data_IF_587797816764
#
_entry.id   IF_587797816764
#
_cell.length_a   1.000
_cell.length_b   1.000
_cell.length_c   1.000
_cell.angle_alpha   90.00
_cell.angle_beta   90.00
_cell.angle_gamma   90.00
#
_symmetry.space_group_name_H-M   'P 1'
#
loop_
_entity.id
_entity.type
_entity.pdbx_description
1 polymer ?
#
# COMPACT_ATOMS: atom_id res chain seq x y z
N UNK A 1 -10.25 -1.68 -6.54
CA UNK A 1 -10.42 -0.48 -7.63
C UNK A 1 -9.98 -0.88 -8.74
N UNK A 2 -9.21 -1.79 -9.02
CA UNK A 2 -8.71 -2.15 -10.56
C UNK A 2 -9.83 -2.91 -11.35
N UNK A 3 -11.01 -3.85 -10.54
CA UNK A 3 -12.40 -4.16 -11.14
C UNK A 3 -12.67 -3.20 -11.17
N UNK A 4 -13.12 -2.18 -10.53
CA UNK A 4 -13.93 -0.72 -10.87
C UNK A 4 -13.60 0.26 -12.51
N UNK A 5 -12.14 0.11 -12.34
CA UNK A 5 -12.12 0.79 -13.42
C UNK A 5 -11.66 0.09 -14.81
N UNK A 6 -11.70 -1.25 -14.69
CA UNK A 6 -11.70 -2.13 -15.29
C UNK A 6 -13.40 -2.13 -15.80
N UNK A 7 -14.24 -1.40 -15.31
CA UNK A 7 -15.76 -1.86 -15.85
C UNK A 7 -16.12 -3.00 -15.35
N UNK A 8 -15.70 -4.27 -14.56
CA UNK A 8 -15.98 -5.29 -14.07
C UNK A 8 -17.15 -4.99 -12.98
N UNK A 9 -16.84 -4.17 -11.93
CA UNK A 9 -17.74 -3.35 -10.96
C UNK A 9 -18.75 -2.42 -11.13
N UNK A 10 -19.54 -2.23 -10.41
CA UNK A 10 -20.65 -1.14 -10.62
C UNK A 10 -19.62 0.14 -9.39
N UNK A 11 -19.42 1.32 -9.88
CA UNK A 11 -18.86 2.20 -9.09
C UNK A 11 -19.68 2.33 -7.61
N UNK A 12 -19.15 2.54 -6.71
CA UNK A 12 -19.89 2.98 -5.57
C UNK A 12 -20.25 4.70 -5.82
N UNK A 13 -21.61 4.96 -5.76
CA UNK A 13 -22.03 6.26 -5.84
C UNK A 13 -21.00 7.44 -5.06
N UNK A 14 -20.77 7.56 -3.91
CA UNK A 14 -19.53 7.79 -3.08
C UNK A 14 -18.44 8.31 -4.38
N UNK A 15 -18.49 7.47 -5.06
CA UNK A 15 -16.43 7.86 -5.54
C UNK A 15 -16.97 8.19 -7.05
N UNK A 16 -18.26 8.65 -7.98
CA UNK A 16 -18.99 9.20 -8.88
C UNK A 16 -18.23 9.68 -9.17
N UNK A 17 -18.09 11.21 -9.09
CA UNK A 17 -17.21 12.69 -9.20
C UNK A 17 -16.01 11.79 -9.58
N UNK A 18 -15.27 11.77 -8.44
CA UNK A 18 -13.68 11.07 -8.59
C UNK A 18 -13.00 10.15 -9.78
N UNK A 19 -14.41 8.65 -10.01
CA UNK A 19 -14.49 8.20 -11.02
C UNK A 19 -14.49 8.89 -12.63
N UNK A 20 -15.17 9.21 -12.79
CA UNK A 20 -15.80 10.35 -13.77
C UNK A 20 -14.20 11.10 -14.05
N UNK A 21 -13.52 11.89 -13.04
CA UNK A 21 -12.52 12.64 -13.53
C UNK A 21 -11.46 11.87 -14.46
N UNK A 22 -11.29 10.41 -13.38
CA UNK A 22 -10.08 9.47 -13.49
C UNK A 22 -10.15 8.87 -15.44
N UNK A 23 -11.34 8.84 -15.05
CA UNK A 23 -11.49 7.51 -16.59
C UNK A 23 -11.22 9.25 -17.70
N UNK A 24 -11.40 10.06 -17.97
CA UNK A 24 -11.47 11.70 -18.53
C UNK A 24 -10.13 11.08 -18.29
N UNK A 25 -9.26 11.51 -17.90
CA UNK A 25 -7.70 10.81 -17.40
C UNK A 25 -7.17 10.03 -17.99
N UNK A 26 -7.61 8.74 -18.03
CA UNK A 26 -7.41 7.64 -18.66
C UNK A 26 -7.57 7.50 -20.58
N UNK A 27 -8.92 8.18 -20.70
CA UNK A 27 -8.56 8.32 -22.29
C UNK A 27 -7.57 8.99 -22.80
N UNK A 28 -6.64 9.78 -22.32
CA UNK A 28 -6.16 10.15 -22.38
C UNK A 28 -4.81 10.05 -22.80
N UNK A 29 -4.41 8.60 -21.99
CA UNK A 29 -2.98 8.38 -22.47
C UNK A 29 -3.25 6.96 -21.96
N UNK A 30 -2.21 6.29 -22.54
CA UNK A 30 -2.00 5.28 -22.52
C UNK A 30 -1.42 4.41 -21.49
N UNK A 31 -2.52 3.67 -20.53
CA UNK A 31 -1.93 3.21 -19.66
C UNK A 31 -2.43 1.73 -19.28
N UNK A 32 -1.97 0.76 -18.46
CA UNK A 32 -2.21 -0.16 -17.89
C UNK A 32 -2.24 -0.65 -16.75
N UNK A 33 -3.45 -1.17 -16.37
CA UNK A 33 -3.79 -0.66 -15.00
C UNK A 33 -3.79 -2.54 -14.29
N UNK A 34 -2.63 -2.56 -12.98
CA UNK A 34 -2.23 -4.02 -12.90
C UNK A 34 -2.68 -4.24 -11.11
N UNK A 35 -2.88 -5.16 -10.74
CA UNK A 35 -3.43 -5.24 -9.64
C UNK A 35 -2.02 -5.74 -8.89
N UNK A 36 -1.12 -4.96 -7.75
CA UNK A 36 0.29 -5.56 -7.39
C UNK A 36 0.07 -5.51 -6.09
N UNK A 37 0.99 -6.28 -4.81
CA UNK A 37 0.81 -6.97 -3.84
C UNK A 37 1.23 -5.61 -3.09
N UNK A 38 0.78 -5.28 -1.86
CA UNK A 38 0.76 -4.50 -0.54
C UNK A 38 2.64 -4.16 -0.68
N UNK A 39 2.84 -5.38 -0.51
CA UNK A 39 4.87 -5.31 -0.52
C UNK A 39 5.29 -4.16 -1.26
N UNK A 40 4.94 -4.82 -2.76
CA UNK A 40 5.46 -3.71 -3.76
C UNK A 40 4.93 -2.46 -4.11
N UNK A 41 4.03 -2.15 -3.83
CA UNK A 41 2.99 -0.73 -3.81
C UNK A 41 4.30 0.27 -2.08
N UNK A 42 4.72 -0.35 -1.50
CA UNK A 42 5.44 0.41 -0.31
C UNK A 42 5.99 1.66 -0.60
N UNK A 43 6.57 2.31 -1.90
CA UNK A 43 6.55 3.14 -1.91
C UNK A 43 5.28 4.38 -1.92
N UNK A 44 4.72 4.36 -2.82
CA UNK A 44 3.04 4.97 -2.91
C UNK A 44 2.67 5.12 -1.79
N UNK A 45 2.29 3.74 -0.86
CA UNK A 45 1.85 3.88 0.73
C UNK A 45 2.64 4.89 1.51
N UNK A 46 4.13 5.10 1.15
CA UNK A 46 4.81 5.64 1.82
C UNK A 46 4.36 7.21 1.48
N UNK A 47 4.72 7.81 0.44
CA UNK A 47 4.39 9.00 -0.06
C UNK A 47 2.93 9.63 0.23
N UNK A 48 2.13 8.76 0.27
CA UNK A 48 0.65 9.17 0.36
C UNK A 48 0.49 9.50 2.08
N UNK A 49 1.20 8.34 3.27
CA UNK A 49 1.37 8.96 4.84
C UNK A 49 1.90 10.03 4.75
N UNK A 50 2.98 10.65 3.90
CA UNK A 50 3.64 11.16 4.23
C UNK A 50 3.23 12.91 3.90
N UNK A 51 2.56 12.67 3.16
CA UNK A 51 1.52 13.47 2.41
C UNK A 51 0.82 14.23 3.41
N UNK A 52 -0.28 13.27 4.16
CA UNK A 52 -0.96 13.20 5.17
C UNK A 52 -0.64 13.94 6.56
N UNK A 53 0.77 13.48 6.82
CA UNK A 53 1.34 13.95 7.82
C UNK A 53 1.90 15.14 7.83
N UNK A 54 2.45 15.72 6.48
CA UNK A 54 2.69 16.52 5.79
C UNK A 54 1.65 17.62 6.28
N UNK A 55 1.48 18.85 6.99
CA UNK A 55 0.38 20.22 6.65
C UNK A 55 0.64 20.69 5.05
N UNK A 56 1.48 20.50 4.29
CA UNK A 56 2.61 21.28 3.38
C UNK A 56 2.62 20.50 1.83
N UNK A 57 2.26 20.64 0.78
CA UNK A 57 2.89 20.04 -0.54
C UNK A 57 4.66 19.78 -0.32
N UNK A 58 4.56 19.20 -0.34
CA UNK A 58 6.32 17.95 -0.96
C UNK A 58 5.85 17.73 -2.15
N UNK A 59 7.46 18.14 -2.79
CA UNK A 59 7.99 18.01 -3.76
C UNK A 59 9.49 17.35 -3.83
N UNK A 60 9.81 16.34 -3.99
CA UNK A 60 10.97 15.63 -4.29
C UNK A 60 11.70 15.64 -5.52
N UNK A 61 12.58 16.53 -6.00
CA UNK A 61 13.15 16.65 -7.63
C UNK A 61 14.73 15.50 -7.58
N UNK A 62 15.23 15.03 -6.27
CA UNK A 62 16.49 14.23 -6.43
C UNK A 62 16.49 13.14 -5.33
N UNK A 63 16.56 11.82 -5.80
CA UNK A 63 16.63 10.84 -4.57
C UNK A 63 17.38 11.51 -3.08
N UNK A 64 18.35 12.78 -3.05
CA UNK A 64 18.82 12.98 -1.87
C UNK A 64 17.84 13.77 -0.98
N UNK A 65 16.78 14.47 -1.62
CA UNK A 65 16.16 14.81 -0.71
C UNK A 65 14.70 14.35 0.08
N UNK A 66 15.03 13.08 -0.61
CA UNK A 66 14.08 11.84 -0.09
C UNK A 66 14.33 11.99 1.47
N UNK A 67 13.12 11.67 2.36
CA UNK A 67 13.64 10.68 3.88
C UNK A 67 13.96 9.83 3.78
N UNK A 68 14.80 9.66 4.76
CA UNK A 68 15.79 7.82 5.06
C UNK A 68 15.11 7.03 4.71
N UNK A 69 13.30 7.19 5.44
CA UNK A 69 12.34 5.97 4.95
C UNK A 69 12.34 5.84 3.76
N UNK A 70 11.72 6.74 2.63
CA UNK A 70 11.65 6.15 1.61
C UNK A 70 12.87 6.37 0.16
N UNK A 71 13.63 6.82 0.92
CA UNK A 71 15.23 5.91 0.13
C UNK A 71 15.67 4.67 0.64
N UNK A 72 14.63 4.22 1.96
CA UNK A 72 15.23 3.12 2.05
C UNK A 72 14.52 2.04 1.68
N UNK A 73 13.22 1.84 1.28
CA UNK A 73 12.37 1.59 0.43
C UNK A 73 12.71 0.93 -0.93
N UNK A 74 12.99 2.14 -1.69
CA UNK A 74 14.25 2.47 -2.79
C UNK A 74 15.23 1.66 -3.09
N UNK A 75 16.01 1.46 -1.69
CA UNK A 75 17.26 0.64 -1.95
C UNK A 75 16.80 -0.96 -1.74
N UNK A 76 15.95 -0.98 -1.14
CA UNK A 76 15.69 -1.86 -0.93
C UNK A 76 14.72 -2.88 -1.73
N UNK A 77 14.27 -2.21 -2.63
CA UNK A 77 13.47 -2.79 -4.04
C UNK A 77 14.39 -2.74 -5.10
N UNK A 78 15.12 -1.83 -5.33
CA UNK A 78 16.41 -2.13 -6.40
C UNK A 78 17.46 -3.24 -5.68
N UNK A 79 17.57 -3.38 -4.55
CA UNK A 79 18.27 -4.84 -4.27
C UNK A 79 17.16 -6.17 -4.58
N UNK A 80 16.48 -5.89 -5.10
CA UNK A 80 15.27 -7.20 -4.91
C UNK A 80 15.13 -7.97 -3.50
N UNK A 81 14.97 -6.89 -2.70
CA UNK A 81 14.92 -7.80 -1.61
C UNK A 81 13.46 -8.26 -0.96
N UNK A 82 13.10 -9.59 -0.96
CA UNK A 82 11.70 -10.29 -0.70
C UNK A 82 11.32 -8.98 0.68
N UNK A 83 10.00 -8.51 0.78
CA UNK A 83 9.65 -7.44 1.76
C UNK A 83 8.70 -8.36 2.27
N UNK A 84 8.91 -9.77 2.98
CA UNK A 84 7.46 -10.31 3.13
C UNK A 84 6.38 -10.30 4.50
N UNK A 85 5.09 -9.94 4.54
CA UNK A 85 4.64 -10.07 5.72
C UNK A 85 4.24 -11.35 6.23
N UNK A 86 4.64 -11.49 7.10
CA UNK A 86 4.36 -12.56 7.75
C UNK A 86 3.41 -12.54 8.84
N UNK A 87 2.48 -12.88 8.92
CA UNK A 87 1.43 -13.13 9.76
C UNK A 87 1.53 -14.66 10.56
N UNK A 88 1.96 -14.15 12.00
CA UNK A 88 2.70 -15.75 13.03
C UNK A 88 0.99 -15.80 13.87
N UNK A 89 0.50 -16.88 13.48
CA UNK A 89 -0.91 -17.39 14.46
C UNK A 89 -0.12 -17.57 15.85
N UNK A 90 -1.20 -17.09 16.66
CA UNK A 90 -0.79 -16.92 18.38
C UNK A 90 -1.71 -18.40 18.26
N UNK A 91 -0.28 -19.21 19.43
CA UNK A 91 -0.83 -20.61 19.45
C UNK A 91 -0.94 -20.41 21.13
N UNK A 92 -1.92 -20.68 21.71
CA UNK A 92 -2.39 -20.44 23.12
C UNK A 92 -2.13 -21.97 23.50
N UNK A 93 -0.93 -21.79 24.45
CA UNK A 93 -0.43 -22.67 25.65
C UNK A 93 -1.70 -23.41 26.19
N UNK A 94 -1.57 -25.03 26.52
CA UNK A 94 -2.86 -25.29 26.81
C UNK A 94 -2.74 -25.38 28.33
N UNK A 95 -3.59 -25.26 29.05
CA UNK A 95 -4.18 -24.72 30.10
C UNK A 95 -3.36 -25.87 31.40
N UNK A 96 -2.65 -26.43 31.70
CA UNK A 96 -1.96 -27.23 32.48
C UNK A 96 -2.23 -27.02 33.83
N UNK A 97 -3.10 -27.44 34.24
CA UNK A 97 -3.59 -27.01 35.63
C UNK A 97 -3.10 -28.50 36.33
N UNK A 98 -1.95 -28.21 37.13
CA UNK A 98 -1.33 -29.46 38.01
C UNK A 98 -2.50 -29.71 38.58
N UNK A 99 -3.32 -30.62 38.77
CA UNK A 99 -4.56 -31.24 40.06
C UNK A 99 -3.03 -31.09 40.76
N UNK A 100 -2.35 -30.75 41.97
CA UNK A 100 -2.06 -31.52 43.12
C UNK A 100 -3.17 -31.59 44.40
N UNK A 101 -3.86 -32.70 44.47
CA UNK A 101 -4.20 -33.03 45.87
C UNK A 101 -3.56 -34.75 45.99
N UNK A 102 -2.83 -34.48 47.17
CA UNK A 102 -2.59 -35.27 48.55
C UNK A 102 -3.38 -34.23 49.59
#
# INVERSE_FOLDING_TARGET
MVNVINGVWKVPWELAEDYDGLQQTLKKIEVTIHHIFREGNKLADYMANLAIDSNNKQSFNSFQQLPTMGKKIINTEKAQIPSLRVRTRRIQKPNTQRHQQR
#
